data_IF_032196368582
#
_entry.id   IF_032196368582
#
_cell.length_a   1.000
_cell.length_b   1.000
_cell.length_c   1.000
_cell.angle_alpha   90.00
_cell.angle_beta   90.00
_cell.angle_gamma   90.00
#
_symmetry.space_group_name_H-M   'P 1'
#
loop_
_entity.id
_entity.type
_entity.pdbx_description
1 polymer ?
#
# COMPACT_ATOMS: atom_id res chain seq x y z
N UNK A 1 -54.92 45.93 -11.25
CA UNK A 1 -54.17 47.37 -11.42
C UNK A 1 -53.44 47.87 -10.29
N UNK A 2 -52.31 48.01 -10.29
CA UNK A 2 -51.46 48.63 -9.42
C UNK A 2 -51.67 50.27 -9.65
N UNK A 3 -51.67 50.66 -8.30
CA UNK A 3 -51.99 52.13 -8.42
C UNK A 3 -50.40 52.49 -7.40
N UNK A 4 -49.82 52.97 -8.59
CA UNK A 4 -48.13 53.95 -8.01
C UNK A 4 -47.59 55.24 -8.02
N UNK A 5 -47.47 55.79 -7.10
CA UNK A 5 -47.32 57.16 -7.13
C UNK A 5 -45.72 57.71 -7.86
N UNK A 6 -45.77 58.07 -8.95
CA UNK A 6 -44.76 58.86 -9.33
C UNK A 6 -44.19 60.02 -9.86
N UNK A 7 -43.91 61.01 -8.92
CA UNK A 7 -43.41 62.01 -9.02
C UNK A 7 -44.53 62.90 -8.68
N UNK A 8 -44.82 62.46 -6.95
CA UNK A 8 -46.51 62.75 -6.42
C UNK A 8 -47.87 62.71 -7.40
N UNK A 9 -47.60 62.28 -8.72
CA UNK A 9 -49.16 61.90 -9.30
C UNK A 9 -49.68 60.68 -8.85
N UNK A 10 -50.32 60.12 -8.84
CA UNK A 10 -51.55 58.89 -8.54
C UNK A 10 -51.47 58.14 -10.13
N UNK A 11 -51.04 57.11 -10.30
CA UNK A 11 -51.08 56.71 -11.58
C UNK A 11 -51.39 55.18 -11.53
N UNK A 12 -52.33 54.94 -12.48
CA UNK A 12 -53.07 53.56 -12.37
C UNK A 12 -52.39 53.12 -13.68
N UNK A 13 -51.43 52.09 -13.66
CA UNK A 13 -51.21 51.23 -14.87
C UNK A 13 -51.09 49.61 -14.29
N UNK A 14 -51.32 49.27 -15.68
CA UNK A 14 -51.15 47.85 -15.99
C UNK A 14 -49.94 47.24 -15.32
N UNK A 15 -50.00 46.87 -14.39
CA UNK A 15 -49.61 45.65 -13.87
C UNK A 15 -49.39 44.16 -14.40
N UNK A 16 -48.22 43.51 -15.25
CA UNK A 16 -46.83 44.05 -15.18
C UNK A 16 -46.56 44.96 -16.04
N UNK A 17 -45.38 45.86 -16.03
CA UNK A 17 -45.04 46.80 -17.00
C UNK A 17 -44.51 45.78 -18.09
N UNK A 18 -44.89 46.48 -19.46
CA UNK A 18 -44.04 46.15 -20.64
C UNK A 18 -42.62 46.68 -20.46
N UNK A 19 -41.74 45.41 -20.73
CA UNK A 19 -40.41 45.89 -20.89
C UNK A 19 -39.76 46.30 -21.76
N UNK A 20 -39.46 47.32 -21.91
CA UNK A 20 -38.71 47.84 -23.07
C UNK A 20 -37.58 46.66 -24.09
N UNK A 21 -37.10 46.92 -25.33
CA UNK A 21 -36.54 46.58 -25.89
C UNK A 21 -35.40 46.10 -25.19
N UNK A 22 -34.65 44.70 -25.26
CA UNK A 22 -33.44 44.12 -24.79
C UNK A 22 -32.05 45.29 -24.92
N UNK A 23 -31.48 45.89 -23.57
CA UNK A 23 -30.19 47.07 -24.32
C UNK A 23 -29.21 46.57 -24.48
N UNK A 24 -28.62 45.25 -24.39
CA UNK A 24 -27.43 44.93 -24.33
C UNK A 24 -27.73 43.77 -25.61
N UNK A 25 -26.47 42.98 -26.44
CA UNK A 25 -26.12 41.72 -26.83
C UNK A 25 -26.61 40.81 -25.90
N UNK A 26 -25.68 40.38 -24.53
CA UNK A 26 -26.13 39.29 -23.82
C UNK A 26 -27.37 39.55 -23.44
N UNK A 27 -28.43 40.62 -22.97
CA UNK A 27 -29.60 40.11 -23.08
C UNK A 27 -30.35 39.92 -24.11
N UNK A 28 -30.26 40.50 -25.13
CA UNK A 28 -31.11 39.89 -26.65
C UNK A 28 -30.93 38.58 -27.08
N UNK A 29 -29.79 37.82 -26.19
CA UNK A 29 -29.57 36.37 -26.46
C UNK A 29 -30.06 35.81 -25.21
N UNK A 30 -29.80 36.24 -24.02
CA UNK A 30 -30.96 35.42 -23.39
C UNK A 30 -32.08 35.19 -23.75
N UNK A 31 -33.20 37.11 -24.16
CA UNK A 31 -34.52 36.58 -23.89
C UNK A 31 -34.81 35.60 -25.17
N UNK A 32 -34.17 35.58 -26.31
CA UNK A 32 -33.88 34.91 -27.76
C UNK A 32 -33.84 33.46 -26.76
N UNK A 33 -32.60 33.19 -26.26
CA UNK A 33 -32.60 31.46 -25.74
C UNK A 33 -33.81 31.52 -24.76
N UNK A 34 -34.64 32.04 -24.07
CA UNK A 34 -35.89 32.03 -23.16
C UNK A 34 -37.32 31.57 -24.25
N UNK A 35 -37.16 32.18 -25.42
CA UNK A 35 -38.43 32.51 -26.31
C UNK A 35 -37.85 30.52 -26.85
N UNK A 36 -36.84 30.59 -27.83
CA UNK A 36 -36.73 29.20 -28.24
C UNK A 36 -36.54 27.88 -26.98
N UNK A 37 -36.26 27.95 -26.11
CA UNK A 37 -36.43 27.22 -25.00
C UNK A 37 -38.22 27.04 -24.36
N UNK A 38 -39.28 27.83 -24.38
CA UNK A 38 -40.54 28.39 -24.07
C UNK A 38 -41.42 27.44 -25.50
N UNK A 39 -40.62 27.50 -26.35
CA UNK A 39 -41.20 27.24 -28.14
C UNK A 39 -40.89 25.26 -27.69
N UNK A 40 -39.80 25.24 -27.14
CA UNK A 40 -38.89 23.41 -27.31
C UNK A 40 -39.99 22.85 -25.97
N UNK A 41 -40.50 23.53 -25.03
CA UNK A 41 -40.98 22.92 -24.22
C UNK A 41 -42.68 22.79 -24.46
N UNK A 42 -43.03 23.57 -25.12
CA UNK A 42 -44.23 23.57 -25.88
C UNK A 42 -44.64 22.65 -26.61
N UNK A 43 -43.44 22.07 -27.77
CA UNK A 43 -43.99 21.17 -28.35
C UNK A 43 -43.12 19.99 -28.13
N UNK A 44 -42.55 20.00 -26.92
CA UNK A 44 -42.33 18.22 -25.87
C UNK A 44 -43.25 17.09 -26.18
N UNK A 45 -42.94 16.08 -26.70
CA UNK A 45 -44.17 15.36 -26.22
C UNK A 45 -45.45 14.98 -25.60
N UNK A 46 -45.90 15.05 -25.49
CA UNK A 46 -47.32 14.81 -25.04
C UNK A 46 -47.00 14.20 -23.39
N UNK A 47 -46.22 12.81 -23.18
CA UNK A 47 -46.06 11.83 -21.86
C UNK A 47 -44.64 12.78 -21.45
N UNK A 48 -43.72 13.30 -22.58
CA UNK A 48 -42.71 14.18 -21.38
C UNK A 48 -43.34 15.47 -20.74
N UNK A 49 -44.69 16.04 -21.71
CA UNK A 49 -45.06 17.10 -20.60
C UNK A 49 -45.88 16.57 -19.09
N UNK A 50 -46.47 15.54 -19.47
CA UNK A 50 -47.12 15.03 -18.62
C UNK A 50 -46.49 14.56 -17.08
N UNK A 51 -45.16 13.82 -17.70
CA UNK A 51 -44.49 13.47 -16.55
C UNK A 51 -43.74 14.73 -15.86
N UNK A 52 -43.37 15.81 -17.09
CA UNK A 52 -42.74 17.58 -15.90
C UNK A 52 -43.77 18.06 -15.27
N UNK A 53 -45.15 17.82 -15.58
CA UNK A 53 -45.99 18.15 -14.46
C UNK A 53 -46.04 17.52 -13.81
N UNK A 54 -46.17 16.19 -13.41
CA UNK A 54 -46.16 15.34 -12.29
C UNK A 54 -44.92 15.63 -11.57
N UNK A 55 -43.71 15.35 -12.04
CA UNK A 55 -42.27 15.87 -11.32
C UNK A 55 -42.13 17.08 -10.68
N UNK A 56 -43.16 18.18 -11.25
CA UNK A 56 -42.98 19.36 -10.54
C UNK A 56 -44.37 19.97 -9.06
N UNK A 57 -45.47 19.16 -9.27
CA UNK A 57 -46.07 19.24 -7.65
C UNK A 57 -45.53 19.48 -6.96
N UNK A 58 -46.30 20.20 -6.21
CA UNK A 58 -45.21 20.43 -4.76
C UNK A 58 -44.12 21.12 -4.65
N UNK A 59 -43.25 21.33 -5.82
CA UNK A 59 -41.86 21.57 -6.25
C UNK A 59 -41.77 23.35 -6.01
N UNK A 60 -42.43 23.74 -6.36
CA UNK A 60 -42.32 25.13 -7.07
C UNK A 60 -41.76 25.53 -8.34
N UNK A 61 -41.36 24.62 -9.05
CA UNK A 61 -40.98 24.82 -10.33
C UNK A 61 -42.41 24.69 -11.44
N UNK A 62 -41.53 24.97 -12.61
CA UNK A 62 -42.86 25.34 -14.20
C UNK A 62 -42.54 23.40 -14.39
N UNK A 63 -43.25 23.21 -14.94
CA UNK A 63 -42.91 21.73 -15.61
C UNK A 63 -41.63 21.95 -16.99
N UNK A 64 -41.98 23.41 -17.70
CA UNK A 64 -41.10 24.05 -18.93
C UNK A 64 -39.29 23.59 -18.15
N UNK A 65 -39.16 24.01 -16.83
CA UNK A 65 -37.89 23.77 -16.02
C UNK A 65 -37.04 22.49 -16.19
N UNK A 66 -38.18 21.29 -16.29
CA UNK A 66 -37.89 20.09 -15.98
C UNK A 66 -37.64 19.71 -17.31
N UNK A 67 -38.36 20.07 -18.21
CA UNK A 67 -37.99 19.58 -19.65
C UNK A 67 -36.93 20.40 -20.36
N UNK A 68 -36.44 21.59 -19.64
CA UNK A 68 -35.25 22.75 -19.76
C UNK A 68 -34.12 22.02 -19.55
N UNK A 69 -34.25 21.54 -18.48
CA UNK A 69 -33.38 20.85 -17.53
C UNK A 69 -32.99 18.98 -18.64
N UNK A 70 -33.84 18.80 -18.86
CA UNK A 70 -34.00 17.30 -19.63
C UNK A 70 -33.14 17.43 -20.84
N UNK A 71 -33.09 18.33 -21.55
CA UNK A 71 -32.92 19.13 -23.07
C UNK A 71 -31.38 19.55 -22.76
N UNK A 72 -31.34 20.28 -21.82
CA UNK A 72 -29.83 20.35 -21.84
C UNK A 72 -28.81 18.84 -21.09
N UNK A 73 -29.46 17.79 -21.42
CA UNK A 73 -28.58 16.57 -20.41
C UNK A 73 -28.15 16.88 -19.39
N UNK A 74 -29.03 17.66 -18.45
CA UNK A 74 -29.21 18.09 -16.75
C UNK A 74 -30.30 17.50 -16.32
N UNK A 75 -30.96 16.45 -16.10
CA UNK A 75 -31.96 16.29 -15.29
C UNK A 75 -31.69 15.26 -14.18
N UNK A 76 -32.27 15.25 -13.18
CA UNK A 76 -32.13 14.83 -11.90
C UNK A 76 -31.71 13.29 -11.83
N UNK A 77 -30.55 13.01 -11.26
CA UNK A 77 -30.50 11.85 -10.68
C UNK A 77 -31.21 11.23 -10.12
N UNK A 78 -31.48 9.96 -10.15
CA UNK A 78 -32.81 9.51 -9.62
C UNK A 78 -32.35 7.54 -10.15
N UNK A 79 -32.61 7.09 -8.66
CA UNK A 79 -32.44 5.62 -7.98
C UNK A 79 -33.53 4.83 -8.82
N UNK A 80 -33.22 4.01 -9.20
CA UNK A 80 -34.64 2.56 -9.11
C UNK A 80 -34.47 1.95 -8.00
N UNK A 81 -35.40 1.22 -7.60
CA UNK A 81 -36.07 0.22 -6.58
C UNK A 81 -34.93 -0.43 -6.19
N UNK A 82 -34.30 -1.22 -7.24
CA UNK A 82 -32.97 -1.75 -7.43
C UNK A 82 -31.53 -1.55 -7.13
N UNK A 83 -31.65 -0.22 -6.58
CA UNK A 83 -30.28 0.48 -6.85
C UNK A 83 -29.33 1.15 -7.84
N UNK A 84 -29.96 0.87 -9.30
CA UNK A 84 -29.33 1.25 -10.31
C UNK A 84 -29.69 2.98 -10.09
N UNK A 85 -28.37 3.77 -10.53
CA UNK A 85 -28.70 5.32 -11.12
C UNK A 85 -28.56 5.66 -12.18
N UNK A 86 -29.47 5.92 -12.65
CA UNK A 86 -29.28 7.12 -13.93
C UNK A 86 -29.34 8.71 -14.09
N UNK A 87 -28.08 8.81 -14.57
CA UNK A 87 -27.94 10.61 -14.71
C UNK A 87 -27.04 10.34 -16.03
N UNK A 88 -27.36 12.10 -16.27
CA UNK A 88 -27.42 12.79 -17.36
C UNK A 88 -25.62 12.69 -17.99
N UNK A 89 -25.31 12.64 -18.85
CA UNK A 89 -24.00 12.81 -19.27
C UNK A 89 -23.69 14.41 -18.99
N UNK A 90 -24.32 15.24 -19.28
CA UNK A 90 -23.59 16.46 -18.65
C UNK A 90 -23.75 16.55 -17.29
N UNK A 91 -23.96 15.65 -16.42
CA UNK A 91 -24.37 15.80 -15.09
C UNK A 91 -23.39 14.90 -14.59
N UNK A 92 -22.27 14.35 -15.05
CA UNK A 92 -20.95 13.96 -14.99
C UNK A 92 -19.84 14.81 -15.01
N UNK A 93 -19.91 15.86 -16.18
CA UNK A 93 -19.23 16.74 -16.39
C UNK A 93 -19.15 17.76 -15.88
N UNK A 94 -20.47 18.92 -15.33
CA UNK A 94 -20.37 19.42 -14.33
C UNK A 94 -19.97 18.70 -12.82
N UNK A 95 -20.00 17.55 -12.70
CA UNK A 95 -19.71 16.83 -11.29
C UNK A 95 -18.22 17.04 -11.75
N UNK A 96 -17.41 16.33 -12.77
CA UNK A 96 -16.14 16.43 -12.86
C UNK A 96 -15.14 17.61 -12.87
N UNK A 97 -15.91 18.77 -13.08
CA UNK A 97 -15.65 19.94 -13.09
C UNK A 97 -15.59 20.73 -12.25
N UNK A 98 -16.42 20.18 -11.23
CA UNK A 98 -16.53 20.81 -9.68
C UNK A 98 -15.98 20.46 -8.96
N UNK A 99 -15.04 18.64 -9.00
CA UNK A 99 -14.01 17.61 -8.21
C UNK A 99 -12.99 18.28 -9.06
N UNK A 100 -12.30 18.82 -10.05
CA UNK A 100 -11.41 19.52 -10.93
C UNK A 100 -10.92 20.52 -9.97
N UNK A 101 -11.84 21.42 -9.19
CA UNK A 101 -10.94 22.61 -8.03
C UNK A 101 -10.67 21.89 -7.21
N UNK A 102 -10.76 20.26 -6.77
CA UNK A 102 -10.16 19.52 -5.39
C UNK A 102 -8.70 19.21 -5.96
N UNK A 103 -8.57 18.32 -7.18
CA UNK A 103 -7.44 18.01 -7.61
C UNK A 103 -7.41 17.74 -9.43
N UNK A 104 -6.55 18.25 -9.86
CA UNK A 104 -6.64 18.80 -11.44
C UNK A 104 -5.36 17.68 -12.03
N UNK A 105 -4.83 16.51 -10.97
CA UNK A 105 -4.03 15.78 -11.67
C UNK A 105 -4.35 14.53 -11.82
N UNK A 106 -4.11 13.73 -13.06
CA UNK A 106 -4.44 12.55 -13.66
C UNK A 106 -4.36 11.20 -12.50
N UNK A 107 -5.17 10.36 -12.24
CA UNK A 107 -4.45 9.30 -11.00
C UNK A 107 -4.94 10.07 -9.57
N UNK A 108 -4.72 11.01 -9.74
CA UNK A 108 -5.75 11.64 -8.38
C UNK A 108 -6.50 10.60 -7.85
N UNK A 109 -6.50 10.70 -6.21
CA UNK A 109 -7.61 10.46 -5.26
C UNK A 109 -7.83 11.25 -4.04
N UNK A 110 -9.07 11.53 -4.38
CA UNK A 110 -9.74 12.07 -3.17
C UNK A 110 -9.94 11.71 -1.85
N UNK A 111 -9.49 12.25 -0.78
CA UNK A 111 -10.05 11.46 0.60
C UNK A 111 -10.66 12.46 1.38
N UNK A 112 -11.26 11.97 2.46
CA UNK A 112 -11.79 12.78 3.12
C UNK A 112 -10.89 13.04 4.58
N UNK A 113 -11.15 14.46 5.15
CA UNK A 113 -10.35 14.68 6.32
C UNK A 113 -11.53 15.55 6.91
N UNK A 114 -11.00 15.92 8.36
CA UNK A 114 -11.65 16.48 9.14
C UNK A 114 -12.80 17.20 9.09
N UNK A 115 -12.48 18.38 7.99
CA UNK A 115 -13.21 19.18 7.91
C UNK A 115 -13.58 19.23 5.80
N UNK A 116 -12.87 18.95 5.05
CA UNK A 116 -13.43 18.82 3.89
C UNK A 116 -12.73 17.94 3.41
N UNK A 117 -13.30 16.96 1.83
CA UNK A 117 -12.73 16.52 1.15
C UNK A 117 -11.30 16.89 0.72
N UNK A 118 -10.74 16.90 0.22
CA UNK A 118 -9.01 16.91 -0.35
C UNK A 118 -8.41 15.45 -1.10
N UNK A 119 -7.23 16.35 -1.97
CA UNK A 119 -6.52 15.22 -2.30
C UNK A 119 -4.85 15.11 -1.52
N UNK A 120 -4.66 14.05 -1.11
CA UNK A 120 -3.49 14.42 -0.73
C UNK A 120 -2.27 14.66 -2.12
N UNK A 121 -0.94 15.12 -1.05
CA UNK A 121 0.03 14.72 -2.19
C UNK A 121 0.36 14.03 -3.00
N UNK A 122 0.70 13.69 -3.97
CA UNK A 122 0.62 12.52 -4.52
C UNK A 122 2.19 11.86 -4.40
N UNK A 123 2.23 10.83 -4.39
CA UNK A 123 3.32 9.83 -3.85
C UNK A 123 4.27 9.80 -4.74
N UNK A 124 5.24 9.17 -4.45
CA UNK A 124 6.44 8.12 -5.73
C UNK A 124 6.10 7.27 -6.13
N UNK A 125 6.31 6.80 -7.52
CA UNK A 125 5.93 5.46 -8.44
C UNK A 125 6.60 4.67 -6.91
N UNK A 126 5.46 3.56 -6.78
CA UNK A 126 5.11 2.02 -5.83
C UNK A 126 5.10 2.45 -4.08
N UNK A 127 4.69 3.71 -3.85
CA UNK A 127 4.27 4.24 -2.69
C UNK A 127 2.60 3.56 -3.03
N UNK A 128 2.30 3.35 -1.62
CA UNK A 128 0.95 2.95 -1.49
C UNK A 128 -0.46 4.11 -0.43
N UNK A 129 -1.42 4.52 -0.36
CA UNK A 129 -1.68 5.41 0.33
C UNK A 129 -2.49 4.32 1.57
N UNK A 130 -1.64 5.03 2.56
CA UNK A 130 -2.16 4.35 3.80
C UNK A 130 -2.83 5.28 4.34
N UNK A 131 -4.02 4.23 5.81
CA UNK A 131 -4.64 5.01 6.39
C UNK A 131 -4.38 5.19 7.77
N UNK A 132 -4.15 6.77 8.25
CA UNK A 132 -3.38 6.70 9.62
C UNK A 132 -4.02 7.07 10.58
N UNK A 133 -5.42 6.52 10.84
CA UNK A 133 -6.51 6.59 11.77
C UNK A 133 -7.31 7.94 11.34
N UNK A 134 -8.74 7.53 12.50
CA UNK A 134 -9.62 8.53 11.97
C UNK A 134 -9.56 10.20 11.76
N UNK A 135 -8.42 10.42 13.14
CA UNK A 135 -7.64 11.78 12.94
C UNK A 135 -6.84 12.28 11.79
N UNK A 136 -5.95 11.50 11.22
CA UNK A 136 -5.29 11.64 10.48
C UNK A 136 -5.79 11.22 8.90
N UNK A 137 -5.39 12.64 7.86
CA UNK A 137 -5.43 12.07 6.31
C UNK A 137 -4.98 11.34 5.66
N UNK A 138 -5.57 10.43 4.84
CA UNK A 138 -4.47 9.54 4.17
C UNK A 138 -3.53 10.15 3.42
N UNK A 139 -2.38 9.26 3.34
CA UNK A 139 -1.05 9.72 3.11
C UNK A 139 0.00 8.62 2.25
N UNK A 140 0.45 9.32 1.69
CA UNK A 140 1.44 8.13 0.40
C UNK A 140 2.69 7.90 1.44
N UNK A 141 2.56 6.79 1.53
CA UNK A 141 3.75 6.26 2.24
C UNK A 141 4.87 4.77 1.16
N UNK A 142 6.00 4.84 1.13
CA UNK A 142 6.68 4.10 0.65
C UNK A 142 5.59 3.32 0.52
N UNK A 143 5.46 1.98 -0.13
CA UNK A 143 5.13 0.19 0.15
C UNK A 143 5.94 -0.16 1.37
N UNK A 144 5.53 -0.71 2.12
CA UNK A 144 6.31 -0.97 3.15
C UNK A 144 6.45 -2.80 2.57
N UNK A 145 7.62 -2.78 2.51
CA UNK A 145 7.83 -4.02 1.39
C UNK A 145 7.08 -5.55 2.01
N UNK A 146 6.15 -5.84 1.89
CA UNK A 146 5.28 -7.10 2.23
C UNK A 146 6.78 -8.08 2.52
N UNK A 147 7.08 -8.48 4.20
CA UNK A 147 7.86 -8.96 4.68
C UNK A 147 9.01 -9.64 3.59
N UNK A 148 9.77 -8.44 2.97
CA UNK A 148 10.92 -8.60 1.89
C UNK A 148 11.81 -8.86 3.27
N UNK A 149 12.54 -9.50 2.34
CA UNK A 149 13.81 -9.94 3.07
C UNK A 149 14.73 -8.52 3.53
N UNK A 150 14.88 -8.38 5.09
CA UNK A 150 15.58 -6.97 5.36
C UNK A 150 16.53 -7.27 5.29
N UNK A 151 17.70 -7.97 4.78
CA UNK A 151 19.01 -8.18 4.63
C UNK A 151 19.36 -9.22 5.54
N UNK A 152 20.42 -9.65 5.20
CA UNK A 152 21.31 -10.86 5.94
C UNK A 152 22.47 -11.28 5.09
N UNK A 153 22.92 -12.66 5.55
CA UNK A 153 24.29 -13.61 5.13
C UNK A 153 23.59 -14.59 4.60
N UNK A 154 24.41 -15.51 3.85
CA UNK A 154 24.40 -16.84 3.75
C UNK A 154 26.19 -17.07 3.26
N UNK A 155 26.42 -17.78 4.40
CA UNK A 155 27.57 -18.24 4.20
C UNK A 155 28.06 -19.45 3.85
N UNK A 156 28.93 -20.01 2.96
CA UNK A 156 29.16 -21.62 2.63
C UNK A 156 30.18 -21.95 3.12
N UNK A 157 30.81 -23.65 3.48
CA UNK A 157 32.02 -23.88 3.09
C UNK A 157 31.96 -24.57 1.59
N UNK A 158 33.42 -24.28 1.36
CA UNK A 158 34.33 -24.73 -0.22
C UNK A 158 35.14 -25.84 0.49
N UNK A 159 35.95 -25.87 1.46
CA UNK A 159 37.13 -26.54 1.70
C UNK A 159 36.41 -27.82 3.45
N UNK A 160 37.00 -29.35 3.08
CA UNK A 160 36.94 -29.95 3.80
C UNK A 160 37.52 -29.30 4.97
N UNK A 161 36.83 -29.11 6.34
CA UNK A 161 37.05 -29.16 7.81
C UNK A 161 37.72 -30.11 8.80
N UNK A 162 38.57 -30.63 8.95
CA UNK A 162 38.70 -31.46 10.34
C UNK A 162 38.82 -31.00 11.84
N UNK A 163 37.12 -31.79 12.05
CA UNK A 163 37.04 -31.73 13.92
C UNK A 163 37.47 -32.57 14.53
N UNK A 164 38.46 -32.30 15.46
CA UNK A 164 38.80 -32.84 16.42
C UNK A 164 37.86 -33.74 17.73
N UNK A 165 38.50 -35.26 18.06
CA UNK A 165 36.89 -35.70 18.77
C UNK A 165 37.05 -35.29 20.18
N UNK A 166 36.44 -34.82 20.65
CA UNK A 166 35.85 -34.18 21.73
C UNK A 166 36.46 -32.87 22.04
N UNK A 167 36.47 -32.01 21.12
CA UNK A 167 36.37 -30.66 20.85
C UNK A 167 35.39 -29.79 19.65
N UNK A 168 34.58 -28.83 20.71
CA UNK A 168 34.01 -28.24 19.89
C UNK A 168 34.92 -27.23 18.99
N UNK A 169 33.79 -27.24 17.63
CA UNK A 169 34.68 -26.91 16.86
C UNK A 169 34.07 -25.56 16.29
N UNK A 170 34.48 -24.64 15.66
CA UNK A 170 33.64 -23.89 14.96
C UNK A 170 33.46 -23.85 13.43
N UNK A 171 32.16 -23.64 12.59
CA UNK A 171 32.88 -24.21 10.93
C UNK A 171 33.29 -22.92 10.04
N UNK A 172 34.59 -23.11 9.31
CA UNK A 172 35.15 -22.26 9.00
C UNK A 172 34.15 -22.25 7.20
N UNK A 173 33.88 -20.80 6.95
CA UNK A 173 32.98 -20.19 5.83
C UNK A 173 33.98 -19.80 4.85
N UNK A 174 34.37 -20.20 3.88
CA UNK A 174 35.52 -19.59 3.01
C UNK A 174 34.54 -19.27 1.65
N UNK A 175 33.29 -19.37 1.46
CA UNK A 175 32.16 -18.66 0.30
C UNK A 175 31.20 -17.95 0.39
N UNK A 176 30.73 -17.05 0.06
CA UNK A 176 29.32 -16.46 0.13
C UNK A 176 28.68 -16.63 -0.78
N UNK A 177 27.39 -16.91 -0.52
CA UNK A 177 25.91 -16.61 -1.69
C UNK A 177 25.30 -15.26 -1.84
N UNK A 178 25.50 -14.55 -0.88
CA UNK A 178 25.27 -13.02 -0.38
C UNK A 178 25.28 -12.70 1.18
N UNK A 179 26.05 -11.46 1.10
CA UNK A 179 25.99 -10.59 2.45
C UNK A 179 25.54 -9.08 2.58
N UNK A 180 24.82 -8.69 2.80
CA UNK A 180 24.03 -7.40 1.69
C UNK A 180 24.21 -6.27 3.23
N UNK A 181 25.18 -6.94 4.21
CA UNK A 181 25.77 -6.04 5.79
C UNK A 181 27.20 -6.30 5.62
N UNK A 182 27.96 -7.22 4.74
CA UNK A 182 29.57 -7.41 5.06
C UNK A 182 29.33 -8.01 7.17
N UNK A 183 28.19 -9.01 7.28
CA UNK A 183 28.17 -9.25 8.74
C UNK A 183 29.59 -10.81 8.73
N UNK A 184 30.02 -10.95 7.09
CA UNK A 184 30.63 -12.13 7.20
C UNK A 184 32.60 -11.65 6.68
N UNK A 185 33.44 -11.99 6.84
CA UNK A 185 34.83 -11.79 6.62
C UNK A 185 35.32 -12.40 6.41
N UNK A 186 35.62 -13.48 4.91
CA UNK A 186 35.96 -14.57 5.11
C UNK A 186 37.54 -14.74 4.52
N UNK A 187 38.26 -13.60 4.35
CA UNK A 187 39.79 -13.38 4.72
C UNK A 187 40.29 -13.27 6.38
N UNK A 188 39.54 -12.46 6.91
CA UNK A 188 40.33 -12.56 7.90
C UNK A 188 39.12 -13.37 9.51
N UNK A 189 38.26 -13.58 9.10
CA UNK A 189 37.31 -14.47 10.05
C UNK A 189 36.04 -15.74 9.57
N UNK A 190 36.78 -16.34 8.80
CA UNK A 190 36.26 -17.34 8.35
C UNK A 190 34.90 -17.89 9.30
N UNK A 191 34.40 -18.01 10.94
CA UNK A 191 34.03 -18.74 11.51
C UNK A 191 32.87 -17.84 12.58
N UNK A 192 32.66 -16.35 11.56
CA UNK A 192 32.40 -15.60 12.69
C UNK A 192 31.32 -14.64 11.77
N UNK A 193 29.41 -14.52 12.35
CA UNK A 193 28.49 -13.59 11.69
C UNK A 193 28.65 -12.60 12.92
N UNK A 194 29.27 -11.13 12.27
CA UNK A 194 28.97 -10.09 13.81
C UNK A 194 27.79 -9.08 12.74
N UNK A 195 27.04 -8.91 13.88
CA UNK A 195 25.95 -7.99 13.46
C UNK A 195 26.54 -6.38 13.63
N UNK A 196 25.96 -5.72 12.54
CA UNK A 196 25.98 -4.26 12.44
C UNK A 196 24.96 -3.48 12.97
N UNK A 197 25.42 -2.49 13.30
CA UNK A 197 24.47 -1.25 13.66
C UNK A 197 23.21 -1.30 13.23
N UNK A 198 22.10 -1.06 14.24
CA UNK A 198 20.85 -1.06 13.52
C UNK A 198 19.82 -2.09 13.12
N UNK A 199 20.52 -3.68 14.28
CA UNK A 199 19.71 -4.56 14.09
C UNK A 199 19.40 -5.24 15.28
N UNK A 200 17.72 -5.26 15.66
CA UNK A 200 17.41 -5.38 16.85
C UNK A 200 17.26 -7.06 16.95
N UNK A 201 16.91 -7.77 15.87
CA UNK A 201 16.52 -8.78 15.94
C UNK A 201 16.87 -9.66 14.40
N UNK A 202 17.48 -10.81 15.04
CA UNK A 202 18.20 -11.86 13.97
C UNK A 202 17.64 -13.21 14.51
N UNK A 203 17.45 -13.97 12.88
CA UNK A 203 17.10 -15.21 12.81
C UNK A 203 18.47 -16.05 12.66
N UNK A 204 19.03 -17.26 13.17
CA UNK A 204 20.27 -17.96 12.34
C UNK A 204 19.64 -19.72 11.73
N UNK A 205 20.48 -19.64 11.02
CA UNK A 205 20.20 -21.20 10.04
C UNK A 205 21.58 -21.84 9.93
N UNK A 206 21.43 -22.93 10.61
CA UNK A 206 22.95 -23.62 9.95
C UNK A 206 23.14 -25.19 9.75
N UNK A 207 23.60 -25.33 8.57
CA UNK A 207 23.34 -26.82 8.49
C UNK A 207 25.02 -26.98 8.40
N UNK A 208 25.59 -28.38 8.16
CA UNK A 208 26.81 -29.42 7.88
C UNK A 208 26.56 -30.77 7.46
N UNK A 209 27.03 -30.93 6.47
CA UNK A 209 27.49 -32.30 5.85
C UNK A 209 28.40 -33.18 6.93
N UNK A 210 28.49 -34.22 7.28
CA UNK A 210 29.41 -35.04 8.19
C UNK A 210 29.92 -35.95 7.21
N UNK A 211 31.56 -35.93 7.03
CA UNK A 211 32.08 -37.59 6.79
C UNK A 211 31.74 -39.22 7.37
N UNK A 212 31.75 -39.74 6.77
CA UNK A 212 30.96 -40.75 7.47
C UNK A 212 31.14 -41.26 8.67
N UNK A 213 30.47 -41.52 9.76
CA UNK A 213 30.76 -42.66 10.56
C UNK A 213 29.47 -42.72 11.58
N UNK A 214 30.06 -44.08 12.51
CA UNK A 214 28.34 -44.49 13.27
C UNK A 214 28.63 -45.02 14.63
N UNK A 215 29.90 -44.24 14.82
CA UNK A 215 30.17 -44.44 16.21
C UNK A 215 30.15 -42.90 17.25
N UNK A 216 30.12 -42.75 18.34
CA UNK A 216 29.38 -41.74 19.25
C UNK A 216 28.57 -41.46 19.04
N UNK A 217 28.24 -39.58 19.46
CA UNK A 217 27.50 -38.70 18.69
C UNK A 217 27.91 -37.33 18.26
N UNK A 218 26.98 -36.62 17.54
CA UNK A 218 27.25 -35.56 16.68
C UNK A 218 26.52 -34.28 17.44
N UNK A 219 27.12 -33.24 17.45
CA UNK A 219 26.06 -32.08 17.92
C UNK A 219 26.25 -30.46 17.17
N UNK A 220 25.26 -29.81 17.00
CA UNK A 220 25.42 -28.90 16.22
C UNK A 220 24.79 -27.73 17.52
N UNK A 221 25.22 -26.29 17.35
CA UNK A 221 24.60 -25.38 18.28
C UNK A 221 25.17 -24.02 17.70
N UNK A 222 24.79 -22.84 18.23
CA UNK A 222 24.45 -21.48 17.83
C UNK A 222 25.37 -21.16 18.97
N UNK A 223 26.68 -20.51 18.83
CA UNK A 223 27.36 -19.40 20.02
C UNK A 223 27.19 -18.38 19.60
N UNK A 224 27.07 -17.46 20.72
CA UNK A 224 27.16 -15.70 20.89
C UNK A 224 28.21 -15.29 21.66
N UNK A 225 28.81 -14.45 21.22
CA UNK A 225 30.20 -13.87 21.85
C UNK A 225 30.85 -15.04 22.81
N UNK A 226 30.74 -16.27 22.65
CA UNK A 226 31.90 -17.82 22.64
C UNK A 226 30.48 -18.12 23.94
N UNK A 227 29.76 -18.07 23.64
CA UNK A 227 28.77 -18.65 25.09
C UNK A 227 27.54 -19.48 24.40
N UNK A 228 26.88 -19.99 25.13
CA UNK A 228 25.30 -20.51 24.83
C UNK A 228 25.07 -19.27 25.71
N UNK A 229 23.53 -18.83 24.29
CA UNK A 229 22.41 -18.21 25.10
C UNK A 229 20.63 -18.31 25.44
N UNK A 230 20.58 -17.61 25.57
CA UNK A 230 18.72 -18.18 25.58
C UNK A 230 18.04 -18.26 24.15
N UNK A 231 17.54 -19.28 24.25
CA UNK A 231 17.48 -19.54 22.56
C UNK A 231 18.33 -20.04 21.49
N UNK A 232 19.21 -20.44 22.31
CA UNK A 232 20.32 -21.40 21.24
C UNK A 232 19.67 -22.86 21.20
N UNK A 233 19.73 -22.90 19.39
CA UNK A 233 19.68 -24.26 18.75
C UNK A 233 20.42 -25.38 19.09
N UNK A 234 20.11 -25.88 19.72
CA UNK A 234 21.32 -27.33 19.98
C UNK A 234 20.36 -28.59 19.05
N UNK A 235 21.25 -29.33 18.58
CA UNK A 235 20.76 -30.37 17.94
C UNK A 235 22.05 -31.60 17.99
N UNK A 236 21.12 -32.74 18.85
CA UNK A 236 22.34 -33.49 19.04
C UNK A 236 21.81 -34.61 19.18
N UNK A 237 22.83 -35.64 18.27
CA UNK A 237 21.93 -37.42 17.78
C UNK A 237 22.83 -38.04 17.47
N UNK A 238 22.89 -39.52 17.40
CA UNK A 238 23.53 -40.43 17.97
C UNK A 238 24.45 -39.97 15.97
N UNK A 239 25.56 -41.09 15.58
CA UNK A 239 26.77 -40.75 14.91
C UNK A 239 26.17 -42.13 13.86
N UNK A 240 25.56 -41.71 12.87
CA UNK A 240 25.67 -42.36 11.62
C UNK A 240 26.14 -42.47 10.95
N UNK A 241 26.27 -43.45 9.11
CA UNK A 241 26.99 -43.67 8.74
C UNK A 241 27.44 -41.74 7.72
N UNK A 242 26.31 -42.08 6.95
CA UNK A 242 26.28 -40.45 6.11
C UNK A 242 25.28 -39.35 7.00
N UNK A 243 25.80 -38.02 7.72
CA UNK A 243 24.60 -37.75 7.94
C UNK A 243 24.59 -35.74 7.65
N UNK A 244 23.38 -35.35 7.42
CA UNK A 244 23.51 -33.68 7.31
C UNK A 244 22.61 -33.23 8.51
N UNK A 245 23.16 -32.30 8.98
CA UNK A 245 22.39 -31.77 10.24
C UNK A 245 22.33 -30.04 10.18
N UNK A 246 21.24 -30.10 10.56
CA UNK A 246 20.31 -28.31 10.55
C UNK A 246 19.62 -28.16 11.83
N UNK A 247 19.92 -27.04 11.86
CA UNK A 247 19.21 -25.94 13.24
C UNK A 247 18.66 -24.61 12.26
N UNK A 248 18.03 -24.20 13.22
CA UNK A 248 17.05 -23.29 13.11
C UNK A 248 16.76 -22.29 14.47
N UNK A 249 17.46 -21.03 14.90
CA UNK A 249 16.69 -20.66 16.16
C UNK A 249 15.87 -19.53 15.98
N UNK A 250 15.20 -19.39 17.17
CA UNK A 250 13.98 -18.65 17.26
C UNK A 250 14.41 -17.24 16.86
N UNK A 251 13.65 -16.11 16.54
CA UNK A 251 13.56 -15.04 16.55
C UNK A 251 14.23 -14.19 17.35
N UNK A 252 15.61 -13.80 17.29
CA UNK A 252 16.49 -13.56 18.60
C UNK A 252 16.75 -12.30 18.83
N UNK A 253 16.73 -11.00 20.23
CA UNK A 253 17.34 -9.73 20.32
C UNK A 253 18.87 -10.27 20.26
N UNK A 254 19.52 -9.25 19.07
CA UNK A 254 20.60 -8.82 18.87
C UNK A 254 21.49 -7.20 19.64
N UNK A 255 22.21 -7.58 19.23
CA UNK A 255 22.93 -6.02 19.69
C UNK A 255 24.41 -5.41 18.65
N UNK A 256 24.54 -4.32 18.14
CA UNK A 256 26.04 -4.42 17.32
C UNK A 256 26.93 -4.93 17.66
N UNK A 257 27.66 -5.27 16.90
CA UNK A 257 29.02 -6.42 17.40
C UNK A 257 28.84 -7.67 18.28
N UNK A 258 27.63 -7.98 18.23
CA UNK A 258 27.89 -9.62 19.00
C UNK A 258 27.85 -10.24 17.29
N UNK A 259 28.35 -11.49 18.26
CA UNK A 259 29.37 -12.60 17.53
C UNK A 259 28.82 -13.79 17.51
N UNK A 260 27.97 -13.88 16.49
CA UNK A 260 27.26 -15.50 16.32
C UNK A 260 28.65 -16.75 15.42
N UNK A 261 28.21 -17.60 16.27
CA UNK A 261 29.13 -19.18 15.69
C UNK A 261 28.75 -20.36 15.23
N UNK A 262 28.53 -21.35 14.34
CA UNK A 262 27.97 -22.09 14.20
C UNK A 262 29.19 -23.40 14.92
N UNK A 263 28.95 -23.95 15.87
CA UNK A 263 29.97 -24.78 16.36
C UNK A 263 29.69 -26.23 16.40
N UNK A 264 30.45 -26.85 16.06
CA UNK A 264 30.27 -28.48 15.47
C UNK A 264 30.96 -29.13 17.00
N UNK A 265 30.56 -30.49 16.92
CA UNK A 265 31.14 -31.26 17.65
C UNK A 265 31.14 -33.01 17.83
N UNK A 266 31.62 -33.55 17.76
CA UNK A 266 31.79 -35.32 17.41
C UNK A 266 32.36 -36.41 18.46
N UNK A 267 31.91 -37.32 18.53
CA UNK A 267 33.04 -37.99 19.94
C UNK A 267 33.19 -39.36 18.99
N UNK A 268 33.88 -39.92 18.12
CA UNK A 268 34.23 -41.11 17.26
C UNK A 268 35.35 -41.34 17.70
N UNK A 269 35.85 -41.00 18.53
CA UNK A 269 37.28 -40.76 18.94
C UNK A 269 38.78 -40.87 17.89
N UNK A 270 38.63 -40.56 17.23
CA UNK A 270 39.77 -39.70 15.97
C UNK A 270 38.95 -38.82 15.26
N UNK A 271 39.76 -37.83 14.74
CA UNK A 271 39.67 -36.58 13.59
C UNK A 271 38.37 -37.61 12.79
N UNK A 272 37.43 -36.24 12.79
CA UNK A 272 36.35 -36.44 11.71
C UNK A 272 36.06 -35.29 11.06
N UNK A 273 35.70 -35.60 9.44
CA UNK A 273 35.66 -34.17 8.64
C UNK A 273 34.46 -33.75 8.04
N UNK A 274 33.96 -32.47 8.23
CA UNK A 274 33.00 -31.75 7.82
C UNK A 274 33.09 -32.01 6.19
N UNK A 275 32.14 -31.92 5.30
CA UNK A 275 32.35 -31.58 4.10
C UNK A 275 32.26 -30.53 3.39
N UNK A 276 33.52 -30.14 2.94
CA UNK A 276 33.15 -28.79 1.86
C UNK A 276 32.00 -28.04 1.12
N UNK A 277 30.88 -28.34 0.89
CA UNK A 277 29.67 -28.38 0.63
C UNK A 277 29.10 -27.25 0.61
N UNK A 278 29.17 -26.56 -0.29
CA UNK A 278 28.47 -25.31 0.11
C UNK A 278 27.17 -24.88 -0.78
N UNK A 279 26.16 -26.54 -0.81
CA UNK A 279 24.72 -26.64 -0.84
C UNK A 279 24.21 -27.29 0.56
N UNK A 280 24.93 -27.49 1.00
CA UNK A 280 24.99 -28.30 2.56
C UNK A 280 25.48 -27.70 3.74
N UNK A 281 26.71 -27.63 3.62
CA UNK A 281 27.41 -26.91 4.70
C UNK A 281 27.49 -25.56 4.44
N UNK A 282 26.39 -24.43 5.24
CA UNK A 282 26.35 -23.19 5.14
C UNK A 282 25.81 -22.79 6.85
N UNK A 283 25.94 -21.31 6.89
CA UNK A 283 25.65 -20.77 7.78
C UNK A 283 24.92 -19.61 7.63
N UNK A 284 23.95 -19.10 8.11
CA UNK A 284 22.92 -17.93 7.37
C UNK A 284 22.46 -17.18 8.81
N UNK A 285 22.22 -15.75 8.12
CA UNK A 285 21.90 -14.65 9.38
C UNK A 285 20.78 -14.19 8.43
N UNK A 286 19.69 -13.55 9.05
CA UNK A 286 19.01 -13.18 8.33
C UNK A 286 17.90 -11.94 9.28
N UNK A 287 18.47 -10.26 8.76
CA UNK A 287 17.37 -9.58 9.59
C UNK A 287 15.93 -9.62 9.55
N UNK A 288 15.34 -9.44 10.88
CA UNK A 288 14.10 -9.30 10.81
C UNK A 288 13.30 -7.54 11.60
#
# INVERSE_FOLDING_TARGET
>A
MMIDTVRGVLRVRKWPKKRGPPRSELQRWWVDWFKQANRLAKYADPMSQARAIEMTKGSGLYPRDILLKAMRGRLYTWADQDGNKWYPMAGIQDISDTLDILAQFTGGVLTRAADRWRAPTPGDPGDVLTYQGAAAGAEWQPAASGGGFAGGALATATVDQTVTSGVLTAVDFDGEVYDTASLLDPATDKTAITIPAGWEWARLNGAVRWASNSTGFRLLRFDLNGAIFPGCATHRKKANTESEDSITSPVIPVSEGDVFKLMVYQTKGSNLDLFGDPARTYFACQKL
#
